data_IF_108750215512
#
_entry.id   IF_108750215512
#
_cell.length_a   1.000
_cell.length_b   1.000
_cell.length_c   1.000
_cell.angle_alpha   90.00
_cell.angle_beta   90.00
_cell.angle_gamma   90.00
#
_symmetry.space_group_name_H-M   'P 1'
#
loop_
_entity.id
_entity.type
_entity.pdbx_description
1 polymer ?
#
# COMPACT_ATOMS: atom_id res chain seq x y z
N UNK A 1 -13.49 16.31 -4.69
CA UNK A 1 -12.59 15.98 -3.13
C UNK A 1 -11.47 15.61 -4.08
N UNK A 2 -10.24 15.87 -3.64
CA UNK A 2 -8.89 15.24 -4.15
C UNK A 2 -8.68 14.13 -3.23
N UNK A 3 -7.27 13.53 -3.65
CA UNK A 3 -7.26 12.27 -2.98
C UNK A 3 -6.60 12.70 -1.72
N UNK A 4 -5.84 13.68 -1.46
CA UNK A 4 -5.28 14.26 -0.27
C UNK A 4 -6.70 14.60 0.52
N UNK A 5 -7.22 15.44 0.41
CA UNK A 5 -8.32 15.82 0.66
C UNK A 5 -9.40 14.76 1.39
N UNK A 6 -9.65 13.96 0.27
CA UNK A 6 -9.98 12.75 1.34
C UNK A 6 -9.50 11.81 2.37
N UNK A 7 -8.25 11.78 2.30
CA UNK A 7 -7.54 10.77 3.23
C UNK A 7 -7.48 11.53 4.43
N UNK A 8 -7.26 13.24 4.37
CA UNK A 8 -7.07 14.38 5.73
C UNK A 8 -8.40 13.86 6.40
N UNK A 9 -9.86 14.32 5.92
CA UNK A 9 -11.12 14.04 6.11
C UNK A 9 -11.35 12.89 7.01
N UNK A 10 -11.06 11.32 6.22
CA UNK A 10 -11.29 10.36 6.96
C UNK A 10 -10.08 9.79 7.91
N UNK A 11 -9.12 10.97 8.42
CA UNK A 11 -8.36 10.84 9.48
C UNK A 11 -7.37 9.80 8.56
N UNK A 12 -7.29 9.42 7.58
CA UNK A 12 -6.50 8.54 7.11
C UNK A 12 -4.98 8.72 6.87
N UNK A 13 -4.38 10.17 6.93
CA UNK A 13 -3.02 10.59 6.25
C UNK A 13 -2.63 10.31 7.49
N UNK A 14 -1.15 9.91 7.70
CA UNK A 14 -0.34 9.90 9.04
C UNK A 14 0.82 10.75 8.38
N UNK A 15 1.13 10.70 6.90
CA UNK A 15 2.51 11.36 7.31
C UNK A 15 2.52 11.71 5.61
N UNK A 16 3.36 12.24 4.45
CA UNK A 16 3.09 12.69 3.14
C UNK A 16 4.46 13.49 3.45
N UNK A 17 5.10 13.39 1.88
CA UNK A 17 6.11 14.11 1.17
C UNK A 17 6.11 15.58 1.04
N UNK A 18 6.68 16.32 1.50
CA UNK A 18 6.09 18.13 1.06
C UNK A 18 6.40 17.87 -0.41
N UNK A 19 4.74 18.72 -1.08
CA UNK A 19 4.53 18.87 -2.34
C UNK A 19 3.89 17.63 -3.14
N UNK A 20 3.20 17.00 -2.74
CA UNK A 20 2.68 15.73 -2.74
C UNK A 20 1.30 16.13 -3.82
N UNK A 21 0.72 16.82 -2.54
CA UNK A 21 -0.93 17.17 -2.95
C UNK A 21 -0.79 18.16 -4.29
N UNK A 22 -0.07 19.30 -4.46
CA UNK A 22 0.47 19.77 -5.91
C UNK A 22 0.46 19.22 -7.18
N UNK A 23 1.42 18.07 -6.35
CA UNK A 23 2.35 16.87 -7.65
C UNK A 23 0.52 16.00 -7.90
N UNK A 24 -0.01 15.62 -7.04
CA UNK A 24 -1.38 14.87 -7.48
C UNK A 24 -2.39 15.92 -8.09
N UNK A 25 -2.43 16.94 -8.00
CA UNK A 25 -3.33 18.06 -8.49
C UNK A 25 -3.81 18.19 -9.60
N UNK A 26 -1.98 18.53 -10.12
CA UNK A 26 -1.42 18.22 -12.08
C UNK A 26 -1.45 17.78 -12.86
N UNK A 27 -1.56 16.51 -12.83
CA UNK A 27 -1.81 15.00 -13.78
C UNK A 27 -2.84 14.21 -13.32
N UNK A 28 -3.03 13.36 -13.61
CA UNK A 28 -3.34 11.65 -13.42
C UNK A 28 -1.76 11.05 -13.31
N UNK A 29 -1.17 10.58 -11.98
CA UNK A 29 -0.29 10.06 -11.85
C UNK A 29 -0.51 8.48 -11.57
N UNK A 30 0.25 7.73 -11.43
CA UNK A 30 0.36 6.29 -11.14
C UNK A 30 1.18 5.87 -9.51
N UNK A 31 0.51 5.28 -8.88
CA UNK A 31 0.63 4.75 -7.32
C UNK A 31 0.86 2.95 -7.11
N UNK A 32 1.37 2.86 -6.12
CA UNK A 32 1.12 1.23 -5.50
C UNK A 32 1.28 1.48 -4.14
N UNK A 33 0.90 0.03 -4.10
CA UNK A 33 0.97 -0.35 -2.34
C UNK A 33 1.36 -2.01 -2.80
N UNK A 34 2.30 -2.17 -1.99
CA UNK A 34 3.16 -3.63 -1.87
C UNK A 34 2.01 -4.47 -1.00
N UNK A 35 2.17 -5.79 -1.20
CA UNK A 35 1.39 -6.69 -0.15
C UNK A 35 2.40 -7.89 -0.63
N UNK A 36 2.83 -8.22 0.41
CA UNK A 36 3.56 -9.60 0.63
C UNK A 36 3.17 -10.72 1.13
N UNK A 37 3.39 -12.14 0.58
CA UNK A 37 2.53 -13.19 0.44
C UNK A 37 2.56 -14.00 2.30
N UNK A 38 2.01 -12.91 3.45
CA UNK A 38 2.76 -13.40 4.47
C UNK A 38 1.69 -15.10 5.11
N UNK A 39 0.11 -14.78 4.94
CA UNK A 39 -0.57 -15.73 4.72
C UNK A 39 -1.26 -16.38 3.88
N UNK A 40 -2.27 -17.40 3.72
CA UNK A 40 -2.83 -17.85 2.72
C UNK A 40 -4.05 -16.95 1.85
N UNK A 41 -4.62 -15.64 2.92
CA UNK A 41 -5.65 -14.87 2.47
C UNK A 41 -5.11 -13.58 2.77
N UNK A 42 -5.79 -12.51 2.28
CA UNK A 42 -5.72 -11.35 2.64
C UNK A 42 -7.01 -10.99 4.14
N UNK A 43 -6.27 -10.51 5.11
CA UNK A 43 -7.23 -9.98 6.56
C UNK A 43 -7.98 -8.60 6.41
N UNK A 44 -8.66 -8.82 7.32
CA UNK A 44 -8.89 -6.94 7.88
C UNK A 44 -8.24 -6.05 7.87
N UNK A 45 -6.72 -6.20 8.25
CA UNK A 45 -5.51 -5.09 8.37
C UNK A 45 -4.81 -5.14 6.73
N UNK A 46 -5.24 -5.73 5.55
CA UNK A 46 -4.72 -5.56 4.28
C UNK A 46 -5.83 -4.53 3.85
N UNK A 47 -7.12 -4.17 4.36
CA UNK A 47 -8.04 -3.75 3.31
C UNK A 47 -8.47 -2.26 3.41
N UNK A 48 -7.92 -1.79 4.52
CA UNK A 48 -7.06 -0.04 4.53
C UNK A 48 -6.84 -0.34 3.68
N UNK A 49 -5.47 -0.70 3.34
CA UNK A 49 -4.25 -0.56 1.97
C UNK A 49 -5.49 -0.88 0.51
N UNK A 50 -6.40 -1.61 0.75
CA UNK A 50 -6.71 -1.73 -0.54
C UNK A 50 -7.94 -0.84 -0.65
N UNK A 51 -8.78 -0.22 0.33
CA UNK A 51 -9.39 0.82 -0.06
C UNK A 51 -8.59 2.23 -0.07
N UNK A 52 -7.36 2.31 0.35
CA UNK A 52 -6.34 3.83 -0.13
C UNK A 52 -6.40 3.49 -1.51
N UNK A 53 -5.80 2.87 -2.04
CA UNK A 53 -5.84 2.16 -3.83
C UNK A 53 -7.13 2.34 -4.40
N UNK A 54 -8.11 2.02 -4.26
CA UNK A 54 -9.79 2.36 -4.43
C UNK A 54 -10.31 3.88 -4.45
N UNK A 55 -9.52 4.86 -3.57
CA UNK A 55 -9.73 5.96 -3.69
C UNK A 55 -9.23 6.41 -4.28
N UNK A 56 -7.48 6.22 -4.26
CA UNK A 56 -6.97 6.96 -5.26
C UNK A 56 -7.18 6.90 -7.06
N UNK A 57 -7.55 5.63 -6.87
CA UNK A 57 -8.35 5.97 -8.06
C UNK A 57 -9.59 6.28 -8.70
N UNK A 58 -10.74 6.74 -7.64
CA UNK A 58 -11.83 7.43 -7.19
C UNK A 58 -11.46 8.70 -7.55
N UNK A 59 -9.90 9.59 -7.29
CA UNK A 59 -9.38 10.38 -7.45
C UNK A 59 -9.17 10.73 -8.64
N UNK A 60 -9.11 9.62 -9.73
CA UNK A 60 -8.60 9.62 -10.99
C UNK A 60 -6.97 9.51 -11.52
N UNK A 61 -6.51 8.90 -9.99
CA UNK A 61 -5.33 8.20 -10.66
C UNK A 61 -5.24 6.62 -10.73
N UNK A 62 -4.04 6.21 -11.36
CA UNK A 62 -3.65 4.66 -11.40
C UNK A 62 -3.66 4.07 -10.28
N UNK A 63 -4.23 3.02 -9.89
CA UNK A 63 -3.60 2.07 -8.74
C UNK A 63 -2.60 0.98 -9.20
N UNK A 64 -1.58 0.32 -8.36
CA UNK A 64 -1.12 -1.03 -8.88
C UNK A 64 -0.97 -1.63 -7.87
N UNK A 65 -2.03 -2.72 -7.42
CA UNK A 65 -1.50 -3.68 -6.47
C UNK A 65 -0.11 -4.41 -6.79
N UNK A 66 1.05 -4.32 -6.16
CA UNK A 66 2.04 -4.74 -6.38
C UNK A 66 2.29 -6.36 -5.33
N UNK A 67 1.57 -7.46 -5.89
CA UNK A 67 2.41 -8.48 -5.29
C UNK A 67 3.85 -9.34 -4.91
N UNK A 68 4.12 -9.03 -3.68
CA UNK A 68 5.67 -9.15 -3.12
C UNK A 68 6.28 -10.80 -3.25
N UNK A 69 5.95 -11.05 -3.91
CA UNK A 69 6.25 -12.53 -4.22
C UNK A 69 8.17 -12.94 -3.50
N UNK A 70 8.76 -11.60 -4.70
CA UNK A 70 10.34 -11.71 -3.90
C UNK A 70 10.64 -11.40 -2.31
N UNK A 71 9.69 -10.47 -2.19
CA UNK A 71 9.55 -9.49 -0.26
C UNK A 71 9.57 -10.67 0.51
N UNK A 72 8.49 -11.13 0.08
CA UNK A 72 7.80 -12.12 1.17
C UNK A 72 8.83 -13.39 1.12
N UNK A 73 9.56 -13.62 0.35
CA UNK A 73 10.74 -14.55 0.85
C UNK A 73 11.75 -13.50 1.56
N UNK A 74 12.34 -12.60 1.93
CA UNK A 74 13.18 -12.36 2.73
C UNK A 74 12.48 -11.87 4.10
N UNK A 75 10.87 -11.12 4.17
CA UNK A 75 10.86 -10.92 4.82
C UNK A 75 10.97 -9.21 5.48
N UNK A 76 9.84 -8.32 5.33
CA UNK A 76 9.94 -6.81 6.05
C UNK A 76 10.41 -7.32 7.64
N UNK A 77 11.65 -6.71 7.74
CA UNK A 77 12.40 -6.54 9.44
C UNK A 77 11.39 -5.08 9.81
N UNK A 78 10.67 -4.77 9.40
CA UNK A 78 9.98 -3.55 9.95
C UNK A 78 9.05 -3.76 11.36
N UNK A 79 9.55 -3.42 12.24
CA UNK A 79 8.49 -3.71 13.34
C UNK A 79 8.54 -5.13 14.11
N UNK A 80 9.55 -6.04 13.51
CA UNK A 80 9.27 -7.29 14.24
C UNK A 80 10.80 -7.85 14.80
N UNK A 81 11.16 -7.97 16.34
CA UNK A 81 12.54 -8.24 17.20
C UNK A 81 13.19 -10.15 16.56
N UNK A 82 12.30 -10.55 15.67
CA UNK A 82 12.71 -12.24 15.11
C UNK A 82 12.74 -12.02 13.64
N UNK A 83 13.80 -12.66 13.09
CA UNK A 83 14.45 -13.02 11.83
C UNK A 83 13.27 -13.83 11.08
N UNK A 84 12.27 -13.55 10.30
CA UNK A 84 11.13 -13.98 9.58
C UNK A 84 11.82 -15.66 8.94
N UNK A 85 10.67 -16.56 9.09
CA UNK A 85 11.48 -17.80 8.22
C UNK A 85 11.18 -17.56 6.77
N UNK A 86 12.52 -18.31 6.05
CA UNK A 86 12.47 -17.81 4.80
C UNK A 86 11.46 -19.07 3.94
N UNK A 87 10.37 -18.48 3.29
CA UNK A 87 9.46 -19.01 2.75
C UNK A 87 10.25 -19.60 1.04
N UNK A 88 9.37 -21.20 1.66
CA UNK A 88 10.33 -22.00 0.06
C UNK A 88 9.29 -21.17 -1.23
N UNK A 89 9.28 -21.70 -2.55
CA UNK A 89 8.79 -21.05 -3.32
C UNK A 89 7.33 -21.59 -3.63
N UNK A 90 7.27 -23.07 -3.07
CA UNK A 90 5.91 -23.45 -3.22
C UNK A 90 4.99 -23.23 -2.06
N UNK A 91 5.50 -22.14 -1.00
CA UNK A 91 4.81 -22.18 0.21
C UNK A 91 4.30 -20.04 0.21
N UNK A 92 4.80 -19.54 -0.67
CA UNK A 92 4.28 -18.64 -1.62
C UNK A 92 2.95 -18.30 -2.04
#
# INVERSE_FOLDING_TARGET
>A
MNFIEELTWRGMLHDATPGVEEHLNEAKRTGYIGFDPTAPSLTIGNFVQLQLLKLFQLSGHQPIVLMGGATGRIGDPSGKDKERDLKSGEEL
#
